data_IF_080403734436
#
_entry.id   IF_080403734436
#
_cell.length_a   1.000
_cell.length_b   1.000
_cell.length_c   1.000
_cell.angle_alpha   90.00
_cell.angle_beta   90.00
_cell.angle_gamma   90.00
#
_symmetry.space_group_name_H-M   'P 1'
#
loop_
_entity.id
_entity.type
_entity.pdbx_description
1 polymer ?
#
# COMPACT_ATOMS: atom_id res chain seq x y z
N UNK A 1 12.61 10.33 -10.78
CA UNK A 1 12.03 9.10 -10.54
C UNK A 1 10.42 8.89 -10.14
N UNK A 2 10.33 10.20 -8.61
CA UNK A 2 9.14 10.91 -7.90
C UNK A 2 8.11 11.34 -9.29
N UNK A 3 8.62 12.08 -10.14
CA UNK A 3 7.38 12.76 -11.19
C UNK A 3 7.32 12.11 -11.92
N UNK A 4 7.86 11.24 -12.46
CA UNK A 4 7.66 10.27 -13.43
C UNK A 4 6.87 8.98 -12.79
N UNK A 5 6.72 8.81 -12.07
CA UNK A 5 5.50 7.75 -11.55
C UNK A 5 4.36 8.38 -10.88
N UNK A 6 4.33 9.70 -10.53
CA UNK A 6 3.28 10.72 -10.73
C UNK A 6 2.68 11.08 -11.97
N UNK A 7 3.21 11.21 -12.85
CA UNK A 7 2.34 11.43 -14.47
C UNK A 7 2.19 9.94 -14.81
N UNK A 8 3.19 8.83 -14.63
CA UNK A 8 2.60 7.30 -14.94
C UNK A 8 1.07 6.89 -14.43
N UNK A 9 1.07 7.51 -13.25
CA UNK A 9 -0.19 7.25 -12.45
C UNK A 9 -1.24 8.27 -12.41
N UNK A 10 -0.98 9.21 -13.03
CA UNK A 10 -1.83 10.17 -13.55
C UNK A 10 -2.22 11.26 -12.03
N UNK A 11 -1.25 11.27 -10.97
CA UNK A 11 -1.38 12.01 -9.85
C UNK A 11 -0.53 13.54 -9.90
N UNK A 12 -1.02 14.74 -9.66
CA UNK A 12 -0.85 15.73 -9.64
C UNK A 12 0.66 15.84 -8.45
N UNK A 13 0.14 14.69 -6.96
CA UNK A 13 1.01 15.23 -5.98
C UNK A 13 1.35 13.75 -5.87
N UNK A 14 2.03 13.69 -4.74
CA UNK A 14 2.28 12.18 -3.94
C UNK A 14 1.41 12.46 -2.70
N UNK A 15 0.50 13.70 -2.46
CA UNK A 15 -0.12 14.27 -1.27
C UNK A 15 -1.66 13.63 -1.27
N UNK A 16 -2.05 14.18 -2.92
CA UNK A 16 -3.24 13.91 -3.71
C UNK A 16 -3.48 11.82 -3.98
N UNK A 17 -2.21 11.89 -4.64
CA UNK A 17 -2.01 9.67 -4.54
C UNK A 17 -2.08 9.40 -3.31
N UNK A 18 -1.86 9.77 -2.59
CA UNK A 18 -1.65 9.34 -0.88
C UNK A 18 -3.55 9.37 -0.46
N UNK A 19 -4.03 10.53 -0.60
CA UNK A 19 -5.53 10.90 -0.56
C UNK A 19 -6.65 10.04 -1.05
N UNK A 20 -5.97 9.89 -2.74
CA UNK A 20 -6.67 8.60 -3.62
C UNK A 20 -6.75 7.55 -2.74
N UNK A 21 -5.50 6.63 -3.08
CA UNK A 21 -5.21 5.70 -2.36
C UNK A 21 -6.23 5.26 -1.25
N UNK A 22 -6.26 5.92 0.17
CA UNK A 22 -6.71 5.76 1.11
C UNK A 22 -8.40 5.41 0.66
N UNK A 23 -9.05 6.35 -0.05
CA UNK A 23 -10.47 6.17 -0.40
C UNK A 23 -10.62 5.39 -1.10
N UNK A 24 -10.06 4.43 -2.11
CA UNK A 24 -9.72 3.24 -2.65
C UNK A 24 -9.84 2.05 -1.76
N UNK A 25 -8.85 2.12 -0.90
CA UNK A 25 -8.89 1.20 -0.25
C UNK A 25 -9.76 1.16 1.38
N UNK A 26 -9.99 2.26 1.85
CA UNK A 26 -11.31 2.50 2.66
C UNK A 26 -12.64 2.32 2.16
N UNK A 27 -12.81 2.92 1.05
CA UNK A 27 -14.12 3.15 0.31
C UNK A 27 -14.64 1.83 -0.50
N UNK A 28 -13.74 1.80 -1.32
CA UNK A 28 -13.82 0.93 -2.92
C UNK A 28 -13.78 -0.53 -2.20
N UNK A 29 -12.92 -0.68 -1.93
CA UNK A 29 -12.38 -2.23 -1.79
C UNK A 29 -13.08 -2.93 -0.44
N UNK A 30 -13.46 -2.02 0.61
CA UNK A 30 -13.99 -2.37 1.84
C UNK A 30 -14.75 -3.30 1.30
N UNK A 31 -15.19 -4.69 2.49
CA UNK A 31 -16.28 -5.17 2.28
C UNK A 31 -18.12 -4.51 3.30
N UNK A 32 -18.32 -5.17 1.93
CA UNK A 32 -19.88 -4.11 2.44
C UNK A 32 -21.38 -4.94 2.56
N UNK A 33 -20.42 -6.71 2.76
CA UNK A 33 -21.32 -7.85 2.85
C UNK A 33 -22.58 -7.57 4.39
N UNK A 34 -21.87 -7.27 4.97
CA UNK A 34 -23.09 -6.46 6.39
C UNK A 34 -23.93 -6.11 5.81
N UNK A 35 -23.75 -4.77 4.80
CA UNK A 35 -24.61 -4.07 4.63
C UNK A 35 -25.73 -4.27 3.08
N UNK A 36 -25.43 -5.35 2.61
CA UNK A 36 -26.15 -5.71 1.39
C UNK A 36 -25.30 -5.78 0.25
N UNK A 37 -24.34 -5.66 0.28
CA UNK A 37 -23.53 -5.22 -0.60
C UNK A 37 -22.44 -6.30 -1.40
N UNK A 38 -22.03 -6.24 -1.56
CA UNK A 38 -20.40 -7.33 -2.49
C UNK A 38 -19.81 -7.72 -1.24
N UNK A 39 -19.19 -9.06 -0.94
CA UNK A 39 -18.31 -9.30 0.02
C UNK A 39 -17.10 -9.13 -1.24
N UNK A 40 -15.92 -8.16 -0.67
CA UNK A 40 -15.03 -7.85 -1.03
C UNK A 40 -13.80 -8.46 -0.04
N UNK A 41 -12.95 -9.19 -0.75
CA UNK A 41 -11.48 -9.45 0.41
C UNK A 41 -10.27 -8.43 -0.77
N UNK A 42 -9.37 -7.91 -0.25
CA UNK A 42 -8.25 -7.47 -0.37
C UNK A 42 -6.91 -6.89 0.37
N UNK A 43 -5.87 -7.17 -0.17
CA UNK A 43 -4.64 -7.25 0.23
C UNK A 43 -3.61 -6.80 -0.23
N UNK A 44 -2.80 -5.63 0.12
CA UNK A 44 -1.56 -5.03 0.04
C UNK A 44 -0.04 -5.97 0.23
N UNK A 45 0.52 -5.95 0.10
CA UNK A 45 2.25 -5.83 0.56
C UNK A 45 3.58 -5.46 -0.05
N UNK A 46 4.41 -5.23 0.70
CA UNK A 46 5.91 -4.39 0.06
C UNK A 46 6.91 -5.28 1.13
N UNK A 47 7.35 -6.10 0.16
CA UNK A 47 9.10 -6.73 1.26
C UNK A 47 9.69 -6.44 0.58
N UNK A 48 11.11 -5.80 1.45
CA UNK A 48 12.45 -5.74 0.87
C UNK A 48 13.10 -6.59 1.91
N UNK A 49 13.82 -7.03 1.08
CA UNK A 49 15.37 -7.77 1.58
C UNK A 49 16.18 -7.18 2.37
N UNK A 50 17.03 -7.53 3.84
CA UNK A 50 17.67 -6.77 4.47
C UNK A 50 18.65 -6.66 4.36
N UNK A 51 19.36 -7.02 3.44
CA UNK A 51 20.89 -6.68 2.62
C UNK A 51 20.30 -5.44 1.85
N UNK A 52 19.11 -4.96 1.68
CA UNK A 52 18.93 -3.43 1.30
C UNK A 52 19.03 -2.34 2.10
N UNK A 53 18.88 -2.37 3.57
CA UNK A 53 19.02 -2.15 4.74
C UNK A 53 17.34 -1.66 4.91
N UNK A 54 16.64 -2.70 5.12
CA UNK A 54 14.92 -2.54 5.71
C UNK A 54 14.25 -1.20 5.05
N UNK A 55 12.85 -1.05 5.43
CA UNK A 55 12.06 -0.40 5.68
C UNK A 55 11.88 0.87 6.88
N UNK A 56 11.91 1.77 6.48
CA UNK A 56 11.87 2.93 7.19
C UNK A 56 10.51 3.13 8.28
N UNK A 57 10.51 3.27 9.40
CA UNK A 57 9.14 3.22 9.75
C UNK A 57 7.81 4.31 10.07
N UNK A 58 8.02 5.43 8.97
CA UNK A 58 7.13 6.17 8.68
C UNK A 58 6.83 5.34 6.99
N UNK A 59 7.55 4.68 6.23
CA UNK A 59 7.27 4.04 5.36
C UNK A 59 6.52 3.01 5.53
N UNK A 60 6.62 2.27 6.51
CA UNK A 60 5.18 1.01 7.09
C UNK A 60 4.07 1.76 7.48
N UNK A 61 4.20 2.64 7.91
CA UNK A 61 2.90 3.32 8.89
C UNK A 61 2.26 3.94 7.65
N UNK A 62 2.21 4.81 6.30
CA UNK A 62 1.96 5.21 5.38
C UNK A 62 1.60 3.76 4.63
N UNK A 63 2.27 2.19 4.32
CA UNK A 63 1.91 1.25 3.78
C UNK A 63 0.27 0.67 4.75
N UNK A 64 0.64 0.70 5.81
CA UNK A 64 -0.57 0.14 6.44
C UNK A 64 -1.84 1.05 6.99
N UNK A 65 -1.90 2.46 7.14
CA UNK A 65 -2.68 3.77 7.28
C UNK A 65 -3.22 4.14 5.94
N UNK A 66 -2.27 4.21 4.89
CA UNK A 66 -3.52 4.40 3.76
C UNK A 66 -3.52 3.17 2.69
N UNK A 67 -2.85 2.31 2.76
CA UNK A 67 -3.04 1.65 1.93
C UNK A 67 -3.44 0.12 2.41
N UNK A 68 -4.12 0.24 3.37
CA UNK A 68 -4.33 -1.52 4.17
C UNK A 68 -3.12 -2.51 4.01
N UNK A 69 -1.98 -2.30 3.81
CA UNK A 69 -1.50 -3.00 2.82
C UNK A 69 0.15 -3.38 4.44
N UNK A 70 0.51 -4.38 4.12
CA UNK A 70 1.58 -4.65 5.02
C UNK A 70 2.86 -4.22 4.54
N UNK A 71 3.77 -3.99 5.56
CA UNK A 71 5.62 -3.65 4.61
C UNK A 71 6.40 -4.03 5.68
N UNK A 72 7.03 -5.41 5.52
CA UNK A 72 7.87 -5.97 6.12
C UNK A 72 9.16 -6.57 5.25
N UNK A 73 10.37 -6.49 6.14
CA UNK A 73 11.57 -6.67 5.94
C UNK A 73 11.94 -7.84 5.94
N UNK A 74 12.50 -8.55 5.04
CA UNK A 74 12.27 -10.28 4.94
C UNK A 74 13.96 -10.65 4.49
N UNK A 75 14.51 -12.05 4.65
CA UNK A 75 15.34 -12.30 3.94
C UNK A 75 15.32 -13.33 2.84
N UNK A 76 15.17 -12.87 1.50
CA UNK A 76 14.92 -13.80 0.98
C UNK A 76 15.75 -14.99 0.25
N UNK A 77 17.22 -14.57 0.17
CA UNK A 77 18.27 -15.60 0.28
C UNK A 77 17.77 -17.08 1.00
N UNK A 78 17.53 -16.39 2.54
CA UNK A 78 16.87 -17.47 3.86
C UNK A 78 15.61 -18.20 3.75
N UNK A 79 14.75 -17.75 3.09
CA UNK A 79 13.25 -18.14 2.97
C UNK A 79 13.17 -19.33 2.06
N UNK A 80 13.43 -20.62 2.52
CA UNK A 80 13.09 -21.70 2.19
C UNK A 80 11.28 -22.02 1.87
#
# INVERSE_FOLDING_TARGET
MLAQLLAFLGAPSAEELVDFGHHIADRVLADRSGAGGPRVLFGGGVWIDAAHGGLTDAFRDVAAEVYMSEATTVRFAEEV
#
